data_IF_614564866358
#
_entry.id   IF_614564866358
#
_cell.length_a   1.000
_cell.length_b   1.000
_cell.length_c   1.000
_cell.angle_alpha   90.00
_cell.angle_beta   90.00
_cell.angle_gamma   90.00
#
_symmetry.space_group_name_H-M   'P 1'
#
loop_
_entity.id
_entity.type
_entity.pdbx_description
1 polymer ?
#
# COMPACT_ATOMS: atom_id res chain seq x y z
N UNK A 1 -44.60 2.73 -69.41
CA UNK A 1 -43.54 3.65 -69.25
C UNK A 1 -43.18 3.99 -67.79
N UNK A 2 -42.22 3.61 -66.97
CA UNK A 2 -42.23 4.25 -65.95
C UNK A 2 -40.50 3.08 -65.54
N UNK A 3 -39.54 4.01 -65.90
CA UNK A 3 -38.12 2.90 -65.45
C UNK A 3 -38.06 2.45 -63.81
N UNK A 4 -37.24 1.13 -63.37
CA UNK A 4 -36.87 1.37 -62.04
C UNK A 4 -35.38 1.90 -61.79
N UNK A 5 -35.05 2.21 -60.84
CA UNK A 5 -34.13 3.16 -60.11
C UNK A 5 -32.85 2.31 -60.11
N UNK A 6 -31.84 2.18 -59.96
CA UNK A 6 -30.70 1.31 -60.17
C UNK A 6 -30.28 1.53 -58.73
N UNK A 7 -29.67 0.26 -58.20
CA UNK A 7 -29.29 0.09 -56.90
C UNK A 7 -27.97 0.77 -57.21
N UNK A 8 -27.68 1.51 -55.51
CA UNK A 8 -26.31 2.39 -55.47
C UNK A 8 -25.64 1.20 -54.11
N UNK A 9 -24.33 0.83 -54.73
CA UNK A 9 -23.59 0.16 -54.12
C UNK A 9 -22.80 1.00 -52.62
N UNK A 10 -22.38 0.10 -51.70
CA UNK A 10 -22.44 0.80 -49.91
C UNK A 10 -20.89 1.17 -50.50
N UNK A 11 -21.00 2.84 -50.58
CA UNK A 11 -19.94 3.52 -49.69
C UNK A 11 -18.74 3.75 -48.76
N UNK A 12 -19.39 2.47 -48.17
CA UNK A 12 -18.99 2.73 -46.56
C UNK A 12 -17.15 2.18 -46.27
N UNK A 13 -16.96 1.64 -47.48
CA UNK A 13 -15.71 0.93 -47.48
C UNK A 13 -14.66 1.77 -47.58
N UNK A 14 -14.40 2.86 -48.87
CA UNK A 14 -13.62 3.71 -49.19
C UNK A 14 -13.68 4.73 -47.73
N UNK A 15 -14.84 5.13 -46.98
CA UNK A 15 -14.42 6.38 -45.97
C UNK A 15 -13.29 5.69 -44.73
N UNK A 16 -13.31 4.51 -44.51
CA UNK A 16 -12.50 3.93 -43.56
C UNK A 16 -11.29 3.65 -43.73
N UNK A 17 -10.84 3.60 -45.15
CA UNK A 17 -9.58 3.27 -45.64
C UNK A 17 -8.88 4.96 -45.98
N UNK A 18 -9.24 6.46 -45.24
CA UNK A 18 -8.58 7.44 -45.63
C UNK A 18 -8.50 8.17 -44.63
N UNK A 19 -9.34 8.07 -43.57
CA UNK A 19 -9.89 8.84 -42.31
C UNK A 19 -8.99 8.27 -41.10
N UNK A 20 -8.45 7.40 -40.98
CA UNK A 20 -7.54 6.76 -39.75
C UNK A 20 -6.56 7.72 -39.69
N UNK A 21 -6.77 9.26 -39.44
CA UNK A 21 -5.26 10.32 -38.86
C UNK A 21 -5.05 9.22 -37.40
N UNK A 22 -4.42 8.17 -37.54
CA UNK A 22 -3.39 8.05 -36.14
C UNK A 22 -2.79 9.58 -35.79
N UNK A 23 -3.15 9.95 -35.10
CA UNK A 23 -2.90 11.08 -34.20
C UNK A 23 -1.74 10.39 -32.99
N UNK A 24 -0.55 10.16 -33.68
CA UNK A 24 0.38 9.61 -32.64
C UNK A 24 0.27 11.29 -31.95
N UNK A 25 0.01 10.60 -30.46
CA UNK A 25 -0.14 11.38 -29.66
C UNK A 25 1.52 10.92 -28.83
N UNK A 26 2.46 11.85 -29.27
CA UNK A 26 3.80 12.12 -28.73
C UNK A 26 3.49 12.30 -27.28
N UNK A 27 4.43 11.49 -26.32
CA UNK A 27 4.08 11.16 -25.11
C UNK A 27 2.77 11.24 -24.64
N UNK A 28 2.65 10.21 -23.74
CA UNK A 28 2.02 9.83 -22.48
C UNK A 28 1.62 10.48 -21.18
N UNK A 29 1.95 11.90 -21.33
CA UNK A 29 1.94 12.98 -19.88
C UNK A 29 1.66 12.39 -18.75
N UNK A 30 0.31 11.18 -18.76
CA UNK A 30 -0.34 10.37 -17.76
C UNK A 30 0.71 9.50 -16.66
N UNK A 31 1.38 8.88 -17.75
CA UNK A 31 2.69 8.31 -17.17
C UNK A 31 3.56 9.19 -16.40
N UNK A 32 4.18 10.36 -16.87
CA UNK A 32 4.98 11.21 -16.37
C UNK A 32 4.19 11.74 -15.48
N UNK A 33 2.84 12.35 -15.17
CA UNK A 33 2.21 12.95 -14.36
C UNK A 33 1.44 12.07 -12.96
N UNK A 34 1.85 10.89 -13.07
CA UNK A 34 1.29 10.07 -11.54
C UNK A 34 1.78 10.51 -10.56
N UNK A 35 1.45 9.77 -9.32
CA UNK A 35 1.95 9.93 -7.96
C UNK A 35 3.16 10.12 -7.57
N UNK A 36 3.64 8.65 -8.39
CA UNK A 36 4.97 8.20 -8.08
C UNK A 36 6.45 9.38 -8.48
N UNK A 37 6.55 10.47 -9.52
CA UNK A 37 6.74 11.32 -9.79
C UNK A 37 7.06 12.91 -8.51
N UNK A 38 5.87 12.63 -7.70
CA UNK A 38 5.94 13.71 -6.77
C UNK A 38 6.45 12.72 -5.25
N UNK A 39 6.34 11.51 -5.42
CA UNK A 39 6.88 10.51 -4.10
C UNK A 39 8.48 10.67 -4.23
N UNK A 40 8.97 10.48 -5.87
CA UNK A 40 10.06 10.64 -5.81
C UNK A 40 10.94 11.39 -5.73
N UNK A 41 10.33 12.54 -6.09
CA UNK A 41 11.16 14.76 -6.25
C UNK A 41 11.01 14.61 -4.62
N UNK A 42 9.97 13.80 -3.96
CA UNK A 42 10.37 14.31 -2.37
C UNK A 42 11.57 13.14 -1.55
N UNK A 43 11.55 12.21 -1.93
CA UNK A 43 12.81 11.71 -1.62
C UNK A 43 13.76 11.89 -1.92
N UNK A 44 14.47 12.36 -3.50
CA UNK A 44 15.39 13.07 -3.73
C UNK A 44 15.51 14.34 -3.03
N UNK A 45 14.94 14.93 -2.91
CA UNK A 45 14.79 16.02 -1.58
C UNK A 45 15.14 15.51 -0.18
N UNK A 46 14.50 14.67 0.20
CA UNK A 46 15.10 14.21 1.59
C UNK A 46 17.09 14.02 1.38
N UNK A 47 17.21 12.99 0.54
CA UNK A 47 18.73 12.35 0.34
C UNK A 47 19.53 13.73 0.22
N UNK A 48 18.90 14.99 -0.55
CA UNK A 48 19.94 16.09 -0.58
C UNK A 48 19.71 17.08 0.47
N UNK A 49 18.41 16.97 1.62
CA UNK A 49 18.53 17.68 2.54
C UNK A 49 19.35 17.01 3.24
N UNK A 50 19.61 15.99 2.90
CA UNK A 50 20.65 14.77 4.46
C UNK A 50 22.10 14.97 4.20
N UNK A 51 22.23 14.95 2.57
CA UNK A 51 23.77 15.57 2.18
C UNK A 51 24.23 16.82 2.53
N UNK A 52 23.57 17.73 2.23
CA UNK A 52 23.32 19.32 2.34
C UNK A 52 23.58 19.63 4.08
N UNK A 53 22.86 18.95 4.82
CA UNK A 53 22.84 19.25 6.42
C UNK A 53 23.97 18.63 6.48
N UNK A 54 24.69 17.44 6.20
CA UNK A 54 25.70 16.75 6.41
C UNK A 54 27.23 17.64 6.03
N UNK A 55 26.94 18.01 5.19
CA UNK A 55 27.99 18.95 4.53
C UNK A 55 28.43 20.23 5.60
N UNK A 56 27.35 20.88 5.84
CA UNK A 56 27.08 22.16 6.84
C UNK A 56 27.54 21.81 8.49
N UNK A 57 26.75 20.41 9.00
CA UNK A 57 27.84 19.87 9.86
C UNK A 57 29.52 19.45 10.04
N UNK A 58 29.72 18.96 8.94
CA UNK A 58 31.35 19.18 8.61
C UNK A 58 31.63 20.46 8.74
N UNK A 59 31.40 21.62 8.52
CA UNK A 59 31.95 23.13 7.78
C UNK A 59 32.44 23.81 9.84
N UNK A 60 33.19 24.33 9.83
CA UNK A 60 33.45 25.18 11.16
C UNK A 60 32.48 26.25 11.43
N UNK A 61 31.77 26.77 10.20
CA UNK A 61 30.95 27.64 10.53
C UNK A 61 30.26 28.09 9.23
N UNK A 62 28.96 27.86 8.77
CA UNK A 62 28.02 27.86 8.00
C UNK A 62 28.15 29.28 7.33
N UNK A 63 28.53 29.70 6.40
CA UNK A 63 28.12 31.01 5.64
C UNK A 63 26.92 31.39 5.15
N UNK A 64 26.22 32.15 5.98
CA UNK A 64 24.88 33.12 5.77
C UNK A 64 24.40 34.30 4.85
N UNK A 65 25.12 33.21 3.75
CA UNK A 65 25.43 34.66 2.20
C UNK A 65 24.20 34.51 1.57
N UNK A 66 22.71 34.21 2.41
CA UNK A 66 21.58 34.03 1.38
C UNK A 66 20.82 35.03 1.96
N UNK A 67 19.73 35.49 0.59
CA UNK A 67 19.13 36.59 0.87
C UNK A 67 17.65 36.61 2.29
N UNK A 68 17.61 35.16 2.38
CA UNK A 68 17.13 35.18 4.04
C UNK A 68 17.48 35.22 4.95
N UNK A 69 18.94 35.29 4.68
CA UNK A 69 19.77 35.02 5.87
C UNK A 69 19.35 36.20 6.97
N UNK A 70 18.83 37.55 6.60
CA UNK A 70 18.36 38.52 7.38
C UNK A 70 17.30 38.39 8.33
N UNK A 71 16.15 37.43 7.91
CA UNK A 71 14.61 37.70 8.36
C UNK A 71 14.29 36.12 9.00
N UNK A 72 15.23 35.03 8.65
CA UNK A 72 15.58 34.06 9.58
C UNK A 72 15.96 34.37 10.98
N UNK A 73 15.15 34.10 12.20
CA UNK A 73 16.05 34.55 13.66
C UNK A 73 16.90 32.91 14.28
N UNK A 74 18.00 33.28 14.14
CA UNK A 74 18.92 32.53 14.66
C UNK A 74 19.43 31.68 13.77
N UNK A 75 18.80 31.73 12.59
CA UNK A 75 19.81 31.24 11.40
C UNK A 75 21.13 30.06 11.66
N UNK A 76 22.19 31.43 12.03
CA UNK A 76 23.13 30.48 12.32
C UNK A 76 23.31 29.78 13.48
N UNK A 77 22.56 29.28 14.07
CA UNK A 77 22.65 27.97 15.16
C UNK A 77 21.64 26.83 14.99
N UNK A 78 20.47 27.31 14.06
CA UNK A 78 19.86 26.23 13.59
C UNK A 78 19.78 25.26 12.09
N UNK A 79 20.45 26.54 11.08
CA UNK A 79 21.28 25.74 9.66
C UNK A 79 22.46 24.63 9.84
N UNK A 80 22.92 24.61 11.05
CA UNK A 80 24.39 23.58 10.71
C UNK A 80 23.60 22.33 10.42
N UNK A 81 22.16 21.92 11.93
CA UNK A 81 21.72 21.33 11.88
C UNK A 81 20.56 20.65 10.76
N UNK A 82 19.38 21.77 10.32
CA UNK A 82 18.17 21.92 9.94
C UNK A 82 18.06 20.98 8.83
N UNK A 83 19.56 21.10 8.05
CA UNK A 83 19.24 19.95 6.64
C UNK A 83 18.98 18.60 7.19
N UNK A 84 19.76 18.05 8.23
CA UNK A 84 19.75 16.39 8.40
C UNK A 84 18.41 16.57 9.21
N UNK A 85 17.91 17.71 10.38
CA UNK A 85 16.77 17.18 11.12
C UNK A 85 15.59 17.36 9.82
N UNK A 86 15.30 18.02 8.90
CA UNK A 86 14.68 18.11 7.64
C UNK A 86 14.30 16.49 6.93
N UNK A 87 15.43 16.96 6.81
CA UNK A 87 15.79 14.81 5.95
C UNK A 87 15.27 14.05 7.23
N UNK A 88 15.59 14.01 8.13
CA UNK A 88 14.74 12.83 9.24
C UNK A 88 13.04 13.02 8.93
N UNK A 89 12.99 14.26 9.36
CA UNK A 89 11.63 14.46 9.34
C UNK A 89 10.58 13.90 7.72
N UNK A 90 11.28 14.35 6.32
CA UNK A 90 10.89 13.92 5.25
C UNK A 90 11.00 12.44 4.94
N UNK A 91 11.69 11.54 5.57
CA UNK A 91 11.90 10.30 5.27
C UNK A 91 10.33 9.67 5.60
N UNK A 92 9.92 9.60 6.87
CA UNK A 92 8.61 9.22 7.23
C UNK A 92 7.46 9.71 6.20
N UNK A 93 7.62 10.89 5.90
CA UNK A 93 6.64 11.49 4.91
C UNK A 93 6.60 11.25 3.29
N UNK A 94 8.00 10.57 2.72
CA UNK A 94 7.93 10.38 1.74
C UNK A 94 7.40 8.89 1.75
N UNK A 95 7.64 8.16 2.65
CA UNK A 95 7.05 6.79 2.98
C UNK A 95 5.61 6.72 2.99
N UNK A 96 5.30 7.92 3.58
CA UNK A 96 3.05 7.79 3.74
C UNK A 96 2.89 8.96 2.55
N UNK A 97 3.70 9.08 1.45
CA UNK A 97 3.11 10.35 0.34
C UNK A 97 3.24 8.30 -0.27
N UNK A 98 3.86 7.80 -0.76
CA UNK A 98 4.03 6.31 -1.41
C UNK A 98 2.82 5.69 -1.38
N UNK A 99 2.37 5.94 0.46
CA UNK A 99 1.04 5.40 0.46
C UNK A 99 0.14 5.45 0.07
N UNK A 100 -0.24 7.13 -0.39
CA UNK A 100 -1.23 7.28 -0.99
C UNK A 100 -1.80 8.49 0.33
N UNK A 101 -1.51 8.17 1.66
CA UNK A 101 -1.68 8.98 2.98
C UNK A 101 -1.65 10.32 2.65
N UNK A 102 -3.17 11.15 3.12
CA UNK A 102 -3.15 12.22 3.43
C UNK A 102 -3.05 13.06 4.19
N UNK A 103 -2.30 12.37 5.52
CA UNK A 103 -1.41 13.02 6.54
C UNK A 103 0.07 13.71 6.02
N UNK A 104 0.56 12.45 5.43
CA UNK A 104 1.56 12.44 4.75
C UNK A 104 1.88 13.81 3.89
N UNK A 105 0.74 14.11 3.18
CA UNK A 105 0.43 15.10 1.88
C UNK A 105 0.24 16.20 2.41
N UNK A 106 -0.36 16.56 3.76
CA UNK A 106 -0.15 17.61 4.98
C UNK A 106 1.17 18.23 5.56
N UNK A 107 1.54 16.87 5.26
CA UNK A 107 2.85 17.04 6.80
C UNK A 107 4.20 17.19 5.30
N UNK A 108 4.39 16.43 4.26
CA UNK A 108 4.95 17.34 3.17
C UNK A 108 5.14 18.94 2.79
N UNK A 109 3.54 19.41 2.65
CA UNK A 109 2.87 20.46 1.86
C UNK A 109 3.65 21.48 3.48
N UNK A 110 3.70 20.96 4.55
CA UNK A 110 4.21 22.26 5.95
C UNK A 110 5.64 21.78 5.82
N UNK A 111 6.44 20.61 5.62
CA UNK A 111 7.82 20.26 5.75
C UNK A 111 9.05 20.91 4.86
N UNK A 112 8.39 20.34 3.39
CA UNK A 112 9.10 20.85 1.87
C UNK A 112 9.80 22.53 1.86
N UNK A 113 8.83 23.22 2.54
CA UNK A 113 8.79 24.75 2.65
C UNK A 113 10.37 24.94 3.41
N UNK A 114 9.78 24.67 4.46
CA UNK A 114 11.34 24.58 5.87
C UNK A 114 12.60 24.32 4.71
N UNK A 115 12.50 23.36 4.32
CA UNK A 115 13.43 22.65 3.54
C UNK A 115 13.91 23.53 2.49
N UNK A 116 12.96 24.25 1.73
CA UNK A 116 13.34 25.31 0.62
C UNK A 116 13.94 26.84 1.52
N UNK A 117 13.98 26.87 2.49
CA UNK A 117 14.25 27.92 3.57
C UNK A 117 16.31 27.82 3.33
N UNK A 118 16.09 26.94 3.81
CA UNK A 118 17.76 25.99 4.17
C UNK A 118 18.40 26.72 3.03
N UNK A 119 18.61 26.17 1.70
CA UNK A 119 19.08 26.52 0.90
C UNK A 119 19.54 28.22 0.30
N UNK A 120 18.03 28.97 0.43
CA UNK A 120 17.97 30.08 0.45
C UNK A 120 18.49 31.25 1.84
N UNK A 121 18.98 30.19 2.67
CA UNK A 121 19.76 31.33 3.80
C UNK A 121 21.30 30.96 3.51
N UNK A 122 21.50 29.69 3.29
CA UNK A 122 23.23 29.19 3.17
C UNK A 122 23.75 29.87 1.53
N UNK A 123 22.80 29.71 0.60
CA UNK A 123 23.70 30.14 -1.03
C UNK A 123 24.46 29.35 -1.28
N UNK A 124 24.75 28.23 -0.67
CA UNK A 124 25.40 27.07 -1.21
C UNK A 124 25.85 26.41 -2.85
N UNK A 125 26.91 26.06 -3.27
CA UNK A 125 26.42 25.28 -4.30
C UNK A 125 25.83 24.14 -4.29
N UNK A 126 26.53 23.52 -2.71
CA UNK A 126 25.90 21.96 -2.53
C UNK A 126 24.52 21.86 -2.55
N UNK A 127 23.44 22.95 -2.32
CA UNK A 127 21.80 23.32 -2.11
C UNK A 127 21.42 23.50 -3.17
N UNK A 128 22.10 24.49 -4.38
CA UNK A 128 21.29 24.59 -4.86
C UNK A 128 20.34 23.13 -6.09
N UNK A 129 21.09 21.98 -5.72
CA UNK A 129 19.90 20.74 -6.25
C UNK A 129 19.04 20.75 -5.42
N UNK A 130 19.30 20.75 -3.99
CA UNK A 130 18.10 20.43 -3.06
C UNK A 130 16.98 21.74 -3.53
N UNK A 131 17.35 22.97 -3.43
CA UNK A 131 15.97 24.16 -4.06
C UNK A 131 15.61 24.48 -4.95
N UNK A 132 15.99 23.58 -6.25
CA UNK A 132 15.44 23.03 -7.75
C UNK A 132 14.54 21.48 -7.22
N UNK A 133 14.87 20.78 -6.53
CA UNK A 133 14.11 19.37 -5.99
C UNK A 133 12.72 19.81 -5.62
N UNK A 134 13.03 20.87 -4.41
CA UNK A 134 12.15 21.32 -3.58
C UNK A 134 11.05 22.34 -4.57
N UNK A 135 11.37 22.78 -5.46
CA UNK A 135 10.74 23.77 -6.26
C UNK A 135 9.82 22.74 -7.22
N UNK A 136 10.44 21.64 -7.39
CA UNK A 136 9.39 20.90 -8.28
C UNK A 136 8.45 19.91 -7.46
N UNK A 137 9.04 19.42 -6.35
CA UNK A 137 8.40 18.72 -5.66
C UNK A 137 6.74 19.12 -5.43
N UNK A 138 7.31 20.58 -4.74
CA UNK A 138 5.88 21.39 -4.09
C UNK A 138 4.53 21.38 -5.63
N UNK A 139 5.02 21.56 -6.78
CA UNK A 139 3.89 21.97 -7.75
C UNK A 139 3.25 20.59 -8.00
N UNK A 140 3.86 19.38 -8.42
CA UNK A 140 4.01 18.03 -8.23
C UNK A 140 3.02 17.63 -7.10
N UNK A 141 3.07 17.68 -5.92
CA UNK A 141 2.13 17.61 -4.63
C UNK A 141 1.02 18.04 -4.62
N UNK A 142 1.01 19.23 -5.40
CA UNK A 142 -0.21 20.27 -5.40
C UNK A 142 -1.12 19.43 -6.53
N UNK A 143 -0.43 19.61 -7.65
CA UNK A 143 -1.16 18.73 -9.04
C UNK A 143 -2.00 17.53 -8.75
N UNK A 144 -1.46 16.42 -7.57
CA UNK A 144 -1.66 15.05 -7.33
C UNK A 144 -2.40 15.28 -6.39
N UNK A 145 -2.60 16.40 -5.45
CA UNK A 145 -3.71 15.94 -4.12
C UNK A 145 -4.55 14.72 -4.17
N UNK A 146 -5.41 14.23 -5.32
CA UNK A 146 -6.60 13.85 -5.26
C UNK A 146 -5.98 12.31 -5.46
N UNK A 147 -4.75 12.17 -5.03
CA UNK A 147 -3.94 10.81 -5.08
C UNK A 147 -3.54 10.71 -4.00
N UNK A 148 -3.68 11.36 -2.64
CA UNK A 148 -3.45 11.31 -0.89
C UNK A 148 -5.14 11.29 -0.80
N UNK A 149 -5.49 11.10 -0.60
CA UNK A 149 -6.72 10.82 0.13
C UNK A 149 -7.00 10.11 0.85
N UNK A 150 -6.47 9.04 1.18
CA UNK A 150 -6.21 8.33 1.83
C UNK A 150 -6.16 8.01 3.41
N UNK A 151 -6.67 8.24 4.61
CA UNK A 151 -7.28 8.59 6.10
C UNK A 151 -5.27 7.36 6.70
N UNK A 152 -5.23 7.90 7.57
CA UNK A 152 -4.59 7.07 8.40
C UNK A 152 -5.47 6.74 9.34
N UNK A 153 -5.60 5.12 9.32
CA UNK A 153 -6.24 4.51 10.47
C UNK A 153 -5.57 4.31 11.93
N UNK A 154 -5.56 5.34 12.80
CA UNK A 154 -4.73 4.76 13.56
C UNK A 154 -5.63 4.59 14.62
N UNK A 155 -5.35 3.36 15.17
CA UNK A 155 -6.19 2.72 16.38
C UNK A 155 -6.47 3.68 17.35
N UNK A 156 -7.24 3.55 18.04
CA UNK A 156 -7.78 4.47 19.56
C UNK A 156 -6.52 4.59 20.61
N UNK A 157 -6.14 3.27 20.54
CA UNK A 157 -4.74 3.17 21.53
C UNK A 157 -3.62 4.30 20.86
N UNK A 158 -3.09 3.79 19.56
CA UNK A 158 -2.28 4.81 19.42
C UNK A 158 -2.60 6.58 19.25
N UNK A 159 -4.05 6.64 19.08
CA UNK A 159 -4.28 8.08 19.33
C UNK A 159 -4.40 8.44 20.50
N UNK A 160 -4.74 7.61 21.70
CA UNK A 160 -4.81 7.92 23.12
C UNK A 160 -3.27 8.06 23.45
N UNK A 161 -2.08 7.38 23.09
CA UNK A 161 -0.50 6.84 23.43
C UNK A 161 -0.02 8.67 22.80
N UNK A 162 -0.74 9.48 21.72
CA UNK A 162 0.06 10.21 20.86
C UNK A 162 -0.17 11.25 22.01
N UNK A 163 -1.66 11.46 22.14
CA UNK A 163 -2.15 12.65 22.71
C UNK A 163 -2.00 12.61 24.15
N UNK A 164 -1.29 11.28 25.08
CA UNK A 164 -0.83 11.68 26.37
C UNK A 164 0.99 11.71 26.27
N UNK A 165 1.68 11.12 25.38
CA UNK A 165 2.87 11.79 24.94
C UNK A 165 2.75 13.39 24.93
N UNK A 166 1.76 14.14 23.75
CA UNK A 166 1.82 15.35 23.72
C UNK A 166 1.33 16.39 25.19
N UNK A 167 0.56 15.84 25.82
CA UNK A 167 -0.01 15.98 26.85
C UNK A 167 1.35 16.15 28.05
N UNK A 168 1.94 15.27 28.02
CA UNK A 168 3.29 15.37 29.02
C UNK A 168 3.95 16.06 28.77
N UNK A 169 4.58 16.17 27.12
CA UNK A 169 5.55 17.42 26.73
C UNK A 169 4.96 18.78 27.16
N UNK A 170 3.74 18.47 26.78
CA UNK A 170 2.93 20.06 27.45
C UNK A 170 3.27 20.44 29.05
N UNK A 171 2.46 19.82 29.46
CA UNK A 171 2.76 19.38 31.35
C UNK A 171 4.50 19.58 31.89
N UNK A 172 5.50 18.81 30.88
CA UNK A 172 6.15 18.76 31.64
C UNK A 172 7.18 20.27 31.34
N UNK A 173 7.12 20.94 30.12
CA UNK A 173 7.39 21.72 29.62
C UNK A 173 6.96 23.34 30.35
N UNK A 174 6.13 23.19 30.50
CA UNK A 174 5.50 24.20 31.21
C UNK A 174 5.43 24.14 33.00
N UNK A 175 5.77 22.80 33.49
CA UNK A 175 6.24 22.86 34.66
C UNK A 175 7.68 23.26 34.90
N UNK A 176 8.42 22.59 34.10
CA UNK A 176 9.73 22.95 34.37
C UNK A 176 10.18 23.95 34.31
N UNK A 177 9.78 24.80 33.30
CA UNK A 177 9.47 26.44 32.69
C UNK A 177 9.17 27.10 33.97
N UNK A 178 8.17 26.61 34.54
CA UNK A 178 7.44 26.95 36.00
C UNK A 178 8.43 27.18 37.30
N UNK A 179 9.39 26.17 37.19
CA UNK A 179 10.42 25.49 38.03
C UNK A 179 11.63 26.07 38.09
N UNK A 180 11.81 27.05 36.80
CA UNK A 180 13.57 26.87 36.25
C UNK A 180 14.21 27.04 37.32
N UNK A 181 13.79 27.80 38.56
CA UNK A 181 14.88 28.39 39.45
C UNK A 181 14.93 27.55 40.65
N UNK A 182 14.72 26.00 40.26
CA UNK A 182 14.66 24.94 40.88
C UNK A 182 15.29 23.88 40.32
N UNK A 183 15.87 24.13 38.87
CA UNK A 183 16.46 23.40 37.86
C UNK A 183 18.20 23.82 37.89
N UNK A 184 19.10 22.79 37.47
CA UNK A 184 20.24 23.24 37.09
C UNK A 184 20.30 23.71 35.28
N UNK A 185 20.65 24.68 34.75
CA UNK A 185 20.82 24.82 33.61
C UNK A 185 19.80 25.11 32.58
N UNK A 186 18.43 25.18 33.57
CA UNK A 186 17.45 25.49 32.61
C UNK A 186 16.71 27.33 32.78
N UNK A 187 17.28 27.69 31.79
CA UNK A 187 16.66 29.66 31.00
C UNK A 187 15.96 29.74 30.04
N UNK A 188 16.00 28.65 29.23
CA UNK A 188 14.69 29.17 28.13
C UNK A 188 13.72 28.03 28.37
N UNK A 189 12.71 28.41 27.03
CA UNK A 189 12.08 27.43 27.23
C UNK A 189 12.02 26.56 25.88
N UNK A 190 13.22 26.50 25.60
CA UNK A 190 13.92 25.19 24.42
C UNK A 190 14.45 24.08 25.56
N UNK A 191 15.10 25.00 26.77
CA UNK A 191 15.34 23.74 27.37
C UNK A 191 14.61 23.27 28.44
N UNK A 192 13.46 23.44 28.59
CA UNK A 192 12.32 22.42 29.20
C UNK A 192 11.71 21.70 28.64
N UNK A 193 11.47 22.12 27.08
CA UNK A 193 11.03 21.07 26.14
C UNK A 193 11.99 19.64 25.56
N UNK A 194 13.19 20.52 25.77
CA UNK A 194 14.54 19.14 25.76
C UNK A 194 14.72 18.99 27.01
N UNK A 195 14.41 19.25 28.54
CA UNK A 195 14.64 18.47 29.44
C UNK A 195 13.48 17.24 29.27
N UNK A 196 12.20 17.14 29.46
CA UNK A 196 11.20 16.58 28.97
C UNK A 196 11.86 15.72 28.12
N UNK A 197 11.94 15.86 26.76
CA UNK A 197 12.04 15.02 25.52
C UNK A 197 13.24 14.00 25.85
N UNK A 198 14.30 14.39 26.36
CA UNK A 198 15.57 13.83 26.87
C UNK A 198 14.90 12.77 27.78
N UNK A 199 13.92 13.23 29.25
CA UNK A 199 13.57 12.75 30.43
C UNK A 199 13.07 11.24 29.56
N UNK A 200 11.49 11.84 29.09
CA UNK A 200 10.37 10.36 28.81
C UNK A 200 11.67 9.69 27.51
N UNK A 201 11.90 10.22 26.61
CA UNK A 201 12.96 9.57 25.93
C UNK A 201 13.78 8.29 26.49
N UNK A 202 14.33 8.67 28.06
CA UNK A 202 15.11 7.79 28.27
C UNK A 202 16.79 8.23 28.32
N UNK A 203 16.94 8.54 27.71
CA UNK A 203 18.11 9.76 27.31
C UNK A 203 19.20 9.97 28.31
N UNK A 204 18.49 11.05 28.81
CA UNK A 204 19.11 11.09 30.56
C UNK A 204 20.44 11.88 30.66
N UNK A 205 21.05 12.87 29.53
CA UNK A 205 22.32 13.23 29.48
C UNK A 205 22.89 13.65 31.14
N UNK A 206 21.82 14.20 31.53
CA UNK A 206 22.29 15.02 33.11
C UNK A 206 22.54 16.36 33.10
N UNK A 207 22.60 16.96 32.39
CA UNK A 207 22.78 18.54 32.16
C UNK A 207 21.56 19.52 32.52
N UNK A 208 20.59 18.60 32.83
CA UNK A 208 19.42 19.64 33.61
C UNK A 208 18.97 18.82 34.31
N UNK A 209 19.02 19.27 35.81
CA UNK A 209 18.59 18.22 36.95
C UNK A 209 17.72 18.91 37.94
N UNK A 210 16.93 18.63 38.82
CA UNK A 210 16.11 19.20 39.93
C UNK A 210 17.12 19.12 40.98
N UNK A 211 16.97 20.58 41.76
CA UNK A 211 17.78 21.10 42.97
C UNK A 211 17.05 20.64 44.03
N UNK A 212 15.24 21.47 44.16
CA UNK A 212 14.27 20.91 45.23
C UNK A 212 13.85 19.61 45.45
N UNK A 213 13.21 19.62 46.56
CA UNK A 213 12.20 18.37 47.04
C UNK A 213 11.00 18.30 45.72
N UNK A 214 10.48 19.44 45.21
CA UNK A 214 9.59 19.80 45.07
C UNK A 214 9.28 19.85 43.68
N UNK A 215 10.61 19.91 43.11
CA UNK A 215 11.39 19.76 41.52
C UNK A 215 11.37 17.99 41.57
N UNK A 216 11.99 17.39 42.05
CA UNK A 216 12.07 16.08 42.23
C UNK A 216 10.39 15.31 42.44
N UNK A 217 9.78 15.63 43.36
CA UNK A 217 8.52 14.76 43.08
C UNK A 217 7.86 15.22 41.49
N UNK A 218 7.83 16.36 41.31
CA UNK A 218 7.19 17.01 39.62
C UNK A 218 8.19 16.32 39.04
N UNK A 219 9.31 16.27 38.72
CA UNK A 219 10.30 15.19 37.47
C UNK A 219 10.45 13.93 37.54
N UNK A 220 10.16 13.20 38.96
CA UNK A 220 9.27 11.56 39.05
C UNK A 220 8.13 11.44 38.50
N UNK A 221 6.91 12.42 38.24
CA UNK A 221 5.43 12.50 37.69
C UNK A 221 5.75 12.06 36.18
N UNK A 222 7.12 13.56 35.76
CA UNK A 222 7.21 13.24 34.11
C UNK A 222 7.61 11.96 33.73
N UNK A 223 8.71 11.07 34.09
CA UNK A 223 9.40 10.08 34.02
C UNK A 223 7.80 9.01 33.96
N UNK A 224 7.76 8.94 35.34
CA UNK A 224 6.56 7.69 35.30
C UNK A 224 5.57 7.90 33.93
N UNK A 225 4.71 9.19 33.75
CA UNK A 225 3.97 9.14 33.08
C UNK A 225 4.54 9.29 31.25
N UNK A 226 5.21 9.88 31.07
CA UNK A 226 6.00 10.33 30.01
C UNK A 226 6.82 9.25 29.58
N UNK A 227 7.73 8.37 30.10
CA UNK A 227 8.13 7.22 29.96
C UNK A 227 7.21 6.61 28.97
N UNK A 228 6.16 6.06 30.47
CA UNK A 228 5.16 5.15 29.58
C UNK A 228 4.41 5.28 28.54
N UNK A 229 3.72 6.92 28.64
CA UNK A 229 3.25 7.06 27.26
C UNK A 229 4.15 6.84 26.24
N UNK A 230 5.13 6.97 26.05
CA UNK A 230 5.96 7.01 25.17
C UNK A 230 6.56 5.58 24.83
N UNK A 231 6.53 4.96 25.87
CA UNK A 231 6.82 3.53 25.44
C UNK A 231 5.52 2.55 24.91
N UNK A 232 4.47 3.28 24.92
CA UNK A 232 3.44 2.42 24.32
C UNK A 232 3.13 3.48 22.81
N UNK A 233 3.42 4.65 22.89
CA UNK A 233 3.33 5.09 21.72
C UNK A 233 4.27 4.42 20.14
N UNK A 234 5.47 4.34 20.68
CA UNK A 234 6.63 3.78 20.07
C UNK A 234 6.61 2.53 19.59
N UNK A 235 6.29 1.60 20.76
CA UNK A 235 5.42 -0.15 20.57
C UNK A 235 4.35 -0.05 19.84
N UNK A 236 3.05 0.57 19.50
CA UNK A 236 2.40 1.08 18.55
C UNK A 236 2.74 1.41 17.39
N UNK A 237 3.44 1.93 17.11
CA UNK A 237 3.71 2.75 15.87
C UNK A 237 4.70 1.39 15.21
N UNK A 238 5.63 1.02 16.33
CA UNK A 238 6.81 0.12 15.52
C UNK A 238 6.35 -1.49 15.36
N UNK A 239 5.40 -2.19 16.35
CA UNK A 239 4.53 -3.50 16.44
C UNK A 239 4.29 -3.41 15.31
N UNK A 240 3.19 -3.36 14.41
CA UNK A 240 2.79 -3.00 13.06
C UNK A 240 3.73 -3.38 11.88
N UNK A 241 4.88 -2.92 12.00
CA UNK A 241 5.59 -3.00 11.57
C UNK A 241 6.94 -4.47 11.08
N UNK A 242 6.78 -4.59 12.77
CA UNK A 242 7.57 -5.82 12.88
C UNK A 242 6.94 -7.23 12.41
N UNK A 243 5.58 -6.52 12.77
CA UNK A 243 4.40 -8.23 12.41
C UNK A 243 4.28 -8.33 11.35
N UNK A 244 4.13 -7.25 10.12
CA UNK A 244 4.16 -7.31 8.65
C UNK A 244 5.33 -7.83 8.36
N UNK A 245 6.57 -7.84 8.89
CA UNK A 245 7.88 -7.74 8.71
C UNK A 245 8.31 -9.74 8.61
N UNK A 246 7.72 -9.59 10.07
CA UNK A 246 7.79 -11.03 10.41
C UNK A 246 6.58 -12.05 9.62
N UNK A 247 5.49 -11.62 9.52
CA UNK A 247 4.06 -12.45 8.70
C UNK A 247 5.17 -12.64 6.93
N UNK A 248 5.11 -11.49 6.36
CA UNK A 248 6.56 -11.87 5.00
C UNK A 248 7.09 -12.81 5.14
N UNK A 249 7.96 -12.62 6.41
CA UNK A 249 9.20 -14.25 6.31
C UNK A 249 8.61 -14.83 7.16
N UNK A 250 7.47 -15.64 7.33
CA UNK A 250 6.90 -16.83 7.46
C UNK A 250 6.13 -17.03 6.60
N UNK A 251 5.76 -16.54 5.55
CA UNK A 251 4.92 -16.90 4.64
C UNK A 251 3.42 -16.53 4.47
N UNK A 252 3.00 -15.95 5.62
CA UNK A 252 1.52 -15.47 5.78
C UNK A 252 1.57 -14.11 4.96
N UNK A 253 1.51 -13.87 3.56
CA UNK A 253 0.94 -12.78 3.30
C UNK A 253 -0.42 -11.97 3.66
N UNK A 254 -0.45 -11.11 4.35
CA UNK A 254 -1.29 -10.40 4.69
C UNK A 254 -2.27 -10.14 3.55
N UNK A 255 -3.63 -9.64 3.94
CA UNK A 255 -5.22 -9.67 3.17
C UNK A 255 -4.00 -8.71 1.65
N UNK A 256 -3.77 -7.74 2.01
CA UNK A 256 -2.66 -6.27 1.75
C UNK A 256 -2.18 -6.84 0.87
N UNK A 257 -1.26 -8.14 1.06
CA UNK A 257 -0.22 -8.30 -0.17
C UNK A 257 -0.78 -9.27 -1.12
N UNK A 258 -2.12 -9.79 -0.90
CA UNK A 258 -2.52 -10.44 -2.42
C UNK A 258 -3.46 -9.61 -3.08
N UNK A 259 -3.38 -8.07 -2.49
CA UNK A 259 -3.72 -7.01 -3.32
C UNK A 259 -2.61 -6.54 -4.44
N UNK A 260 -1.74 -6.84 -4.19
CA UNK A 260 -0.08 -6.91 -5.21
C UNK A 260 -0.63 -7.83 -6.68
N UNK A 261 -1.11 -8.82 -6.48
CA UNK A 261 -1.01 -9.93 -7.48
C UNK A 261 -2.04 -9.37 -8.90
N UNK A 262 -1.40 -9.29 -9.54
CA UNK A 262 -1.93 -8.61 -11.29
C UNK A 262 -1.70 -10.19 -12.15
N UNK A 263 -2.76 -10.42 -12.80
CA UNK A 263 -3.05 -11.18 -13.99
C UNK A 263 -2.73 -13.13 -13.38
N UNK A 264 -2.76 -13.04 -12.37
CA UNK A 264 -2.54 -14.07 -11.13
C UNK A 264 -4.39 -15.00 -11.40
N UNK A 265 -4.30 -16.57 -10.93
CA UNK A 265 -5.57 -17.71 -10.92
C UNK A 265 -5.85 -17.25 -9.49
N UNK A 266 -7.24 -17.12 -9.69
CA UNK A 266 -7.72 -17.42 -7.82
C UNK A 266 -8.24 -18.62 -7.80
N UNK A 267 -8.57 -19.40 -6.92
CA UNK A 267 -9.32 -20.48 -6.46
C UNK A 267 -9.75 -20.44 -5.43
N UNK A 268 -10.93 -20.84 -5.35
CA UNK A 268 -11.69 -20.58 -4.34
C UNK A 268 -12.22 -22.11 -3.98
N UNK A 269 -11.86 -22.44 -2.71
CA UNK A 269 -11.93 -23.55 -2.12
C UNK A 269 -10.41 -24.20 -2.24
N UNK A 270 -10.01 -25.17 -1.28
CA UNK A 270 -8.84 -26.66 -1.15
C UNK A 270 -9.81 -28.07 -0.82
N UNK A 271 -9.32 -28.74 -1.99
CA UNK A 271 -10.01 -29.95 -1.85
C UNK A 271 -9.13 -31.29 -3.00
N UNK A 272 -9.61 -32.16 -2.83
CA UNK A 272 -9.04 -33.43 -4.10
C UNK A 272 -9.27 -33.03 -5.05
N UNK A 273 -9.90 -31.64 -6.00
CA UNK A 273 -10.23 -31.75 -7.02
C UNK A 273 -9.05 -30.08 -7.38
N UNK A 274 -9.00 -29.51 -6.64
CA UNK A 274 -7.69 -27.92 -6.47
C UNK A 274 -6.61 -28.58 -6.27
N UNK A 275 -6.26 -29.65 -5.72
CA UNK A 275 -4.86 -29.89 -5.07
C UNK A 275 -3.89 -30.54 -5.94
N UNK A 276 -4.44 -31.12 -7.54
CA UNK A 276 -3.49 -31.54 -8.73
C UNK A 276 -3.91 -30.32 -9.57
N UNK A 277 -4.59 -29.69 -9.38
CA UNK A 277 -5.00 -28.03 -10.02
C UNK A 277 -3.67 -27.14 -10.09
N UNK A 278 -3.21 -27.18 -8.61
CA UNK A 278 -2.99 -26.22 -8.00
C UNK A 278 -0.80 -26.80 -8.58
N UNK A 279 -0.44 -28.58 -8.62
CA UNK A 279 0.51 -28.87 -8.87
C UNK A 279 0.59 -28.62 -10.06
N UNK A 280 -0.48 -28.65 -11.17
CA UNK A 280 -0.34 -28.71 -12.61
C UNK A 280 -0.53 -27.18 -12.97
N UNK A 281 -0.82 -26.09 -12.80
CA UNK A 281 0.31 -24.83 -12.65
C UNK A 281 1.28 -24.28 -12.21
N UNK A 282 1.54 -24.52 -11.82
CA UNK A 282 3.00 -24.43 -11.31
C UNK A 282 4.14 -22.85 -11.05
N UNK A 283 5.46 -23.31 -11.10
CA UNK A 283 5.57 -22.10 -10.83
C UNK A 283 6.02 -20.82 -11.33
N UNK A 284 5.41 -21.03 -12.60
CA UNK A 284 5.06 -20.14 -13.81
C UNK A 284 3.56 -19.82 -14.03
N UNK A 285 2.83 -19.39 -13.19
CA UNK A 285 1.62 -18.85 -12.75
C UNK A 285 1.29 -18.22 -11.46
N UNK A 286 1.32 -17.40 -10.94
CA UNK A 286 0.25 -16.77 -10.22
C UNK A 286 -0.73 -16.99 -9.41
N UNK A 287 -1.09 -17.86 -8.11
CA UNK A 287 -1.87 -18.59 -7.99
C UNK A 287 -2.39 -18.05 -6.43
N UNK A 288 -3.44 -17.28 -6.31
CA UNK A 288 -4.14 -16.92 -4.71
C UNK A 288 -5.17 -18.42 -4.72
N UNK A 289 -5.23 -18.78 -3.14
CA UNK A 289 -6.14 -19.44 -2.92
C UNK A 289 -7.24 -18.83 -1.85
N UNK A 290 -8.37 -19.09 -1.61
CA UNK A 290 -9.23 -18.99 -0.88
C UNK A 290 -9.81 -20.09 -0.18
N UNK A 291 -9.86 -20.19 0.98
CA UNK A 291 -10.41 -21.15 1.82
C UNK A 291 -10.94 -20.88 3.41
N UNK A 292 -11.56 -21.38 3.59
CA UNK A 292 -11.83 -20.99 5.30
C UNK A 292 -11.60 -22.27 6.55
N UNK A 293 -10.95 -23.40 5.69
CA UNK A 293 -10.23 -24.21 6.36
C UNK A 293 -8.66 -23.97 6.75
N UNK A 294 -8.47 -23.65 8.40
CA UNK A 294 -7.39 -23.44 8.72
C UNK A 294 -5.88 -24.57 8.54
N UNK A 295 -6.97 -25.65 8.54
CA UNK A 295 -5.89 -26.67 8.23
C UNK A 295 -5.14 -26.65 7.02
N UNK A 296 -6.11 -26.68 6.16
CA UNK A 296 -5.84 -26.56 4.17
C UNK A 296 -4.99 -24.88 4.26
N UNK A 297 -5.10 -24.08 4.83
CA UNK A 297 -4.22 -23.20 4.56
C UNK A 297 -3.17 -23.08 5.20
N UNK A 298 -2.72 -23.76 6.69
CA UNK A 298 -1.67 -23.92 6.72
C UNK A 298 -0.50 -24.89 6.10
N UNK A 299 -1.10 -25.74 5.34
CA UNK A 299 -0.80 -26.27 4.53
C UNK A 299 -0.06 -25.67 3.29
N UNK A 300 -0.72 -25.02 2.62
CA UNK A 300 -1.08 -24.40 1.32
C UNK A 300 0.42 -23.42 1.82
N UNK A 301 0.20 -22.51 2.74
CA UNK A 301 1.04 -21.72 3.55
C UNK A 301 2.61 -22.45 3.52
N UNK A 302 2.53 -24.11 4.05
CA UNK A 302 3.76 -24.63 4.11
C UNK A 302 4.66 -25.06 2.56
N UNK A 303 4.08 -25.17 1.45
CA UNK A 303 4.12 -25.32 0.14
C UNK A 303 4.70 -24.30 -0.72
N UNK A 304 4.06 -22.73 0.03
CA UNK A 304 4.81 -21.30 -0.86
C UNK A 304 3.72 -21.01 -1.40
N UNK A 305 2.09 -21.67 -1.16
CA UNK A 305 0.89 -21.19 -1.94
C UNK A 305 0.24 -19.83 -1.32
N UNK A 306 0.13 -18.93 -2.36
CA UNK A 306 -0.53 -17.98 -1.99
C UNK A 306 -1.99 -18.06 -1.18
N UNK A 307 -2.30 -17.64 -0.05
CA UNK A 307 -3.60 -18.40 0.64
C UNK A 307 -4.13 -17.05 1.66
N UNK A 308 -5.55 -17.25 1.02
CA UNK A 308 -6.46 -16.48 1.99
C UNK A 308 -7.30 -17.16 2.99
N UNK A 309 -7.33 -17.28 4.07
CA UNK A 309 -8.03 -17.49 4.89
C UNK A 309 -9.76 -16.94 5.44
N UNK A 310 -10.16 -17.31 4.67
CA UNK A 310 -11.76 -16.42 4.01
C UNK A 310 -12.53 -17.62 3.84
N UNK A 311 -13.84 -16.98 3.90
CA UNK A 311 -14.95 -17.41 3.47
C UNK A 311 -15.13 -17.18 1.63
N UNK A 312 -14.77 -17.93 0.95
CA UNK A 312 -14.61 -17.91 -0.50
C UNK A 312 -16.02 -17.10 -1.11
N UNK A 313 -17.62 -17.30 -0.27
CA UNK A 313 -18.78 -16.50 -0.61
C UNK A 313 -18.09 -15.72 -0.61
N UNK A 314 -17.11 -14.72 0.38
CA UNK A 314 -17.93 -13.13 0.44
C UNK A 314 -17.25 -12.30 -0.36
N UNK A 315 -17.73 -11.25 -0.56
CA UNK A 315 -17.28 -10.32 -1.65
C UNK A 315 -16.40 -9.11 -0.90
N UNK A 316 -15.99 -9.32 0.40
CA UNK A 316 -14.71 -8.58 0.88
C UNK A 316 -13.39 -9.44 0.77
N UNK A 317 -13.41 -11.48 1.26
CA UNK A 317 -12.31 -11.64 0.51
C UNK A 317 -12.06 -12.05 -1.01
N UNK A 318 -12.87 -11.82 -2.01
CA UNK A 318 -13.00 -11.74 -3.34
C UNK A 318 -11.85 -10.48 -3.32
N UNK A 319 -12.44 -9.31 -3.27
CA UNK A 319 -11.62 -8.09 -3.27
C UNK A 319 -10.44 -7.99 -2.77
N UNK A 320 -9.68 -8.41 -1.29
CA UNK A 320 -8.57 -8.82 -0.83
C UNK A 320 -7.90 -9.63 -1.52
N UNK A 321 -8.12 -10.82 -2.00
CA UNK A 321 -7.87 -11.56 -3.45
C UNK A 321 -7.27 -10.62 -4.46
N UNK A 322 -7.92 -9.81 -5.10
CA UNK A 322 -7.70 -8.92 -6.19
C UNK A 322 -8.42 -9.74 -7.47
N UNK A 323 -9.83 -10.08 -7.13
CA UNK A 323 -10.32 -10.57 -8.29
C UNK A 323 -10.87 -9.64 -9.33
N UNK A 324 -9.95 -8.10 -9.21
CA UNK A 324 -10.52 -7.35 -9.90
C UNK A 324 -9.41 -7.22 -11.69
N UNK A 325 -8.34 -7.68 -11.05
CA UNK A 325 -7.27 -8.11 -11.75
C UNK A 325 -6.64 -9.62 -12.48
N UNK A 326 -7.56 -10.29 -11.54
CA UNK A 326 -7.25 -11.76 -11.82
C UNK A 326 -7.50 -12.22 -13.19
N UNK A 327 -6.62 -13.27 -13.44
CA UNK A 327 -6.84 -13.82 -15.43
C UNK A 327 -7.97 -14.53 -15.63
N UNK A 328 -8.43 -15.49 -14.28
CA UNK A 328 -9.65 -15.89 -14.02
C UNK A 328 -9.85 -16.82 -12.71
N UNK A 329 -10.82 -17.54 -12.39
CA UNK A 329 -11.61 -17.64 -11.18
C UNK A 329 -11.56 -19.19 -11.01
N UNK A 330 -10.99 -20.08 -10.60
CA UNK A 330 -11.81 -21.48 -10.25
C UNK A 330 -12.13 -21.88 -9.02
N UNK A 331 -13.86 -22.26 -9.11
CA UNK A 331 -14.90 -22.58 -8.34
C UNK A 331 -15.12 -23.79 -7.83
N UNK A 332 -13.76 -24.80 -6.67
CA UNK A 332 -14.44 -25.75 -6.25
C UNK A 332 -14.58 -25.85 -5.03
N UNK A 333 -16.04 -25.47 -4.76
CA UNK A 333 -16.33 -25.57 -3.53
C UNK A 333 -17.33 -27.21 -3.18
N UNK A 334 -17.00 -27.68 -2.38
CA UNK A 334 -18.00 -29.00 -2.16
C UNK A 334 -19.53 -28.92 -2.02
N UNK A 335 -19.82 -27.96 -1.03
CA UNK A 335 -21.38 -27.51 -1.04
C UNK A 335 -21.70 -26.97 -2.44
N UNK A 336 -23.06 -27.05 -3.37
CA UNK A 336 -23.91 -26.75 -4.22
C UNK A 336 -24.04 -25.35 -4.08
N UNK A 337 -24.53 -25.04 -3.15
CA UNK A 337 -25.33 -23.63 -2.71
C UNK A 337 -24.20 -22.22 -2.64
N UNK A 338 -22.93 -22.65 -2.03
CA UNK A 338 -21.68 -22.14 -1.81
C UNK A 338 -21.04 -21.64 -3.27
N UNK A 339 -20.90 -23.25 -4.03
CA UNK A 339 -20.29 -22.92 -4.93
C UNK A 339 -21.16 -21.86 -6.33
N UNK A 340 -22.70 -22.00 -6.15
CA UNK A 340 -23.31 -21.11 -6.75
C UNK A 340 -23.30 -19.42 -6.38
N UNK A 341 -23.15 -19.24 -5.17
CA UNK A 341 -22.62 -18.13 -4.46
C UNK A 341 -22.06 -17.64 -4.36
N UNK A 342 -20.54 -18.22 -4.59
CA UNK A 342 -19.13 -17.81 -4.85
C UNK A 342 -18.72 -16.89 -6.21
N UNK A 343 -19.78 -17.79 -7.35
CA UNK A 343 -19.57 -17.47 -8.97
C UNK A 343 -21.01 -16.07 -8.66
N UNK A 344 -22.04 -16.09 -8.35
CA UNK A 344 -22.60 -14.99 -8.39
C UNK A 344 -21.88 -13.75 -7.73
N UNK A 345 -20.93 -13.58 -6.64
CA UNK A 345 -20.02 -13.19 -6.13
C UNK A 345 -18.84 -12.36 -6.66
N UNK A 346 -18.18 -13.46 -7.38
CA UNK A 346 -17.10 -12.75 -8.41
C UNK A 346 -17.41 -12.56 -9.91
N UNK A 347 -18.60 -12.98 -10.12
CA UNK A 347 -19.19 -12.35 -11.23
C UNK A 347 -19.53 -10.73 -11.04
N UNK A 348 -19.65 -10.72 -9.87
CA UNK A 348 -20.18 -9.02 -9.42
C UNK A 348 -19.08 -8.36 -9.31
N UNK A 349 -18.32 -8.72 -8.59
CA UNK A 349 -16.92 -8.66 -7.65
C UNK A 349 -16.42 -8.20 -9.55
N UNK A 350 -16.32 -9.21 -10.58
CA UNK A 350 -15.45 -8.82 -12.12
C UNK A 350 -16.71 -9.31 -13.06
N UNK A 351 -17.13 -8.37 -13.60
CA UNK A 351 -18.47 -8.89 -14.87
C UNK A 351 -17.51 -9.93 -16.01
N UNK A 352 -16.13 -9.54 -16.27
CA UNK A 352 -15.04 -9.70 -17.29
C UNK A 352 -14.63 -10.68 -17.39
N UNK A 353 -14.48 -11.24 -15.55
CA UNK A 353 -13.47 -12.73 -15.36
C UNK A 353 -13.85 -13.42 -16.05
N UNK A 354 -12.78 -14.72 -16.28
CA UNK A 354 -13.25 -16.16 -16.83
C UNK A 354 -13.85 -17.02 -15.63
N UNK A 355 -14.86 -17.40 -15.63
CA UNK A 355 -15.19 -18.40 -13.88
C UNK A 355 -15.11 -19.66 -14.72
N UNK A 356 -14.16 -20.70 -14.17
CA UNK A 356 -14.47 -21.75 -14.76
C UNK A 356 -14.61 -22.70 -12.79
N UNK A 357 -15.70 -23.56 -13.36
CA UNK A 357 -15.84 -24.46 -12.23
C UNK A 357 -16.36 -26.06 -12.42
N UNK A 358 -16.23 -26.32 -11.44
CA UNK A 358 -16.24 -28.10 -10.98
C UNK A 358 -17.88 -28.34 -11.00
N UNK A 359 -18.69 -29.25 -11.23
CA UNK A 359 -20.02 -30.04 -10.95
C UNK A 359 -19.46 -31.52 -11.08
N UNK A 360 -20.83 -31.87 -9.94
CA UNK A 360 -20.70 -33.30 -9.61
C UNK A 360 -21.79 -34.07 -10.26
N UNK A 361 -23.20 -33.18 -10.94
CA UNK A 361 -24.18 -33.56 -11.45
C UNK A 361 -24.63 -32.80 -12.57
N UNK A 362 -25.52 -33.64 -13.66
CA UNK A 362 -26.11 -32.38 -14.90
C UNK A 362 -26.93 -30.97 -14.29
N UNK A 363 -27.73 -31.36 -13.31
CA UNK A 363 -28.28 -30.06 -12.47
C UNK A 363 -27.94 -28.91 -12.08
N UNK A 364 -26.74 -29.37 -11.09
CA UNK A 364 -25.58 -28.47 -10.70
C UNK A 364 -25.08 -27.87 -11.62
N UNK A 365 -24.45 -28.32 -12.75
CA UNK A 365 -23.83 -28.13 -13.78
C UNK A 365 -24.50 -27.04 -14.48
N UNK A 366 -25.93 -27.24 -15.20
CA UNK A 366 -27.01 -26.31 -15.18
C UNK A 366 -26.97 -24.52 -14.44
N UNK A 367 -27.45 -25.04 -13.63
CA UNK A 367 -27.66 -23.75 -12.45
C UNK A 367 -26.43 -23.28 -12.38
N UNK A 368 -24.66 -23.49 -12.32
CA UNK A 368 -23.77 -23.22 -12.58
C UNK A 368 -23.32 -22.19 -13.12
N UNK A 369 -23.96 -22.15 -14.67
CA UNK A 369 -24.12 -21.74 -16.28
C UNK A 369 -24.87 -20.82 -16.28
N UNK A 370 -26.21 -20.92 -15.86
CA UNK A 370 -27.30 -19.74 -15.69
C UNK A 370 -26.86 -18.69 -14.65
N UNK A 371 -25.93 -18.79 -13.76
CA UNK A 371 -26.00 -17.79 -12.63
C UNK A 371 -23.93 -17.29 -12.58
N UNK A 372 -23.56 -17.41 -14.48
CA UNK A 372 -22.73 -16.59 -14.64
C UNK A 372 -21.24 -17.62 -14.54
N UNK A 373 -21.50 -18.65 -14.66
CA UNK A 373 -20.08 -19.86 -15.19
C UNK A 373 -19.92 -19.79 -16.54
N UNK A 374 -18.31 -19.58 -17.06
CA UNK A 374 -18.28 -19.78 -18.50
C UNK A 374 -17.76 -20.98 -18.82
N UNK A 375 -17.48 -21.79 -17.84
CA UNK A 375 -17.10 -22.94 -18.41
C UNK A 375 -17.25 -24.15 -17.19
N UNK A 376 -18.25 -25.08 -17.28
CA UNK A 376 -18.47 -25.74 -16.37
C UNK A 376 -18.36 -27.63 -16.80
N UNK A 377 -17.04 -28.12 -16.11
CA UNK A 377 -16.71 -29.14 -15.97
C UNK A 377 -17.19 -30.39 -14.95
N UNK A 378 -17.06 -31.33 -15.72
CA UNK A 378 -17.66 -32.56 -14.40
C UNK A 378 -16.69 -33.57 -14.72
N UNK A 379 -15.87 -33.67 -13.67
CA UNK A 379 -14.91 -34.79 -13.69
C UNK A 379 -15.36 -36.15 -13.15
N UNK A 380 -16.70 -36.68 -12.29
CA UNK A 380 -16.95 -37.53 -12.56
C UNK A 380 -17.46 -38.06 -13.51
N UNK A 381 -17.65 -37.10 -14.69
CA UNK A 381 -19.23 -37.94 -15.74
C UNK A 381 -17.58 -38.05 -16.42
N UNK A 382 -16.83 -37.20 -17.02
CA UNK A 382 -15.70 -37.50 -18.04
C UNK A 382 -15.05 -38.64 -17.08
N UNK A 383 -14.35 -38.83 -15.62
CA UNK A 383 -13.59 -40.30 -15.06
C UNK A 383 -14.63 -41.38 -15.38
N UNK A 384 -16.17 -41.58 -14.90
CA UNK A 384 -16.76 -42.16 -15.21
C UNK A 384 -17.10 -43.13 -17.03
N UNK A 385 -16.82 -41.85 -18.01
CA UNK A 385 -16.54 -42.22 -19.47
C UNK A 385 -15.13 -43.00 -19.92
N UNK A 386 -14.37 -42.58 -19.10
CA UNK A 386 -13.00 -42.94 -19.16
C UNK A 386 -12.68 -44.58 -18.52
N UNK A 387 -13.01 -44.64 -17.16
CA UNK A 387 -13.00 -46.02 -16.95
C UNK A 387 -14.43 -47.11 -17.60
N UNK A 388 -15.19 -46.94 -18.09
CA UNK A 388 -16.44 -47.30 -18.93
C UNK A 388 -15.73 -47.52 -20.86
N UNK A 389 -14.91 -46.45 -21.22
CA UNK A 389 -14.36 -46.62 -22.26
C UNK A 389 -13.16 -48.10 -22.06
N UNK A 390 -12.23 -47.85 -21.02
CA UNK A 390 -10.79 -48.41 -20.58
C UNK A 390 -11.29 -49.83 -20.64
N UNK A 391 -12.55 -50.27 -19.82
CA UNK A 391 -13.05 -51.42 -19.57
C UNK A 391 -13.66 -52.43 -21.09
N UNK A 392 -14.15 -51.34 -21.79
CA UNK A 392 -14.50 -51.90 -23.18
C UNK A 392 -13.24 -52.06 -24.48
N UNK A 393 -12.17 -51.84 -23.39
CA UNK A 393 -11.01 -51.68 -24.63
C UNK A 393 -10.77 -50.79 -25.54
N UNK A 394 -12.38 -49.82 -25.88
CA UNK A 394 -11.51 -48.27 -26.60
C UNK A 394 -10.68 -47.44 -25.56
N UNK A 395 -9.36 -47.28 -26.75
CA UNK A 395 -8.13 -46.34 -26.27
C UNK A 395 -8.68 -44.81 -26.90
N UNK A 396 -8.77 -44.23 -25.69
CA UNK A 396 -9.40 -42.57 -25.18
C UNK A 396 -8.06 -42.01 -26.27
N UNK A 397 -8.45 -40.98 -26.59
CA UNK A 397 -7.83 -39.55 -26.56
C UNK A 397 -8.25 -38.72 -27.79
N UNK A 398 -9.30 -37.81 -27.41
CA UNK A 398 -9.54 -36.88 -28.64
C UNK A 398 -10.08 -37.16 -30.10
N UNK A 399 -11.34 -37.57 -30.04
CA UNK A 399 -12.23 -37.76 -31.15
C UNK A 399 -13.27 -37.04 -31.18
N UNK A 400 -13.13 -35.37 -32.00
CA UNK A 400 -14.26 -34.36 -31.85
C UNK A 400 -15.33 -34.71 -32.40
N UNK A 401 -16.49 -35.15 -31.46
CA UNK A 401 -18.10 -35.79 -32.01
C UNK A 401 -18.78 -33.97 -31.94
N UNK A 402 -18.05 -33.51 -33.17
CA UNK A 402 -19.38 -32.66 -34.18
C UNK A 402 -20.56 -33.53 -34.49
N UNK A 403 -21.42 -33.68 -33.73
CA UNK A 403 -22.56 -34.67 -33.77
C UNK A 403 -23.41 -34.01 -33.91
N UNK A 404 -23.67 -32.68 -34.93
CA UNK A 404 -25.33 -32.00 -35.30
C UNK A 404 -26.18 -33.10 -35.76
N UNK A 405 -26.89 -33.96 -34.98
CA UNK A 405 -28.36 -34.65 -35.10
C UNK A 405 -29.42 -33.80 -35.83
N UNK A 406 -29.17 -33.20 -37.23
CA UNK A 406 -29.92 -32.56 -37.98
C UNK A 406 -30.62 -33.67 -39.11
N UNK A 407 -31.69 -34.28 -37.67
CA UNK A 407 -32.56 -35.11 -38.32
C UNK A 407 -34.27 -34.89 -37.88
N UNK A 408 -34.85 -33.78 -38.11
CA UNK A 408 -36.16 -33.83 -38.44
C UNK A 408 -36.45 -32.91 -39.68
#
# INVERSE_FOLDING_TARGET
>A
MAGEPPEELPDSALERLFYDADRVRLVDWRRVSGAKPAVLATGVATVLAFVAGLSNLSQPSVPLDGPLAAVVPAAGTYAQFAGVLCAFALGPITLGLNRGKALAWYAALAVLPAVGVLPLVTLQPTDVPLLATVGLALPLLVWNRERFDESLDLSSLQIAALAAVLGVVVYGSVGSYGLQSEFTNLSSWSDAVYYVIVTIGTVGYGDITPLSARAKWFSLSVILFGTGAFTIAVSSLVAPAIESRMAAAFGNMSASELTLLEDHVLVLGYNDLTEPLLEELGDGTDVAVITDDGDAASHLEAEGVNVLTADPTDDAALHDANVGTARGVVVALTDDSEAVLAVVTARKANPDIRIVTAASDRQQADKLRHVGADEVISPTRIGGRLLGRTVLGASALFDGDDQDDDAT
#
